data_IF_858497624842
#
_entry.id   IF_858497624842
#
_cell.length_a   1.000
_cell.length_b   1.000
_cell.length_c   1.000
_cell.angle_alpha   90.00
_cell.angle_beta   90.00
_cell.angle_gamma   90.00
#
_symmetry.space_group_name_H-M   'P 1'
#
loop_
_entity.id
_entity.type
_entity.pdbx_description
1 polymer ?
#
# COMPACT_ATOMS: atom_id res chain seq x y z
N UNK A 1 -22.21 -17.21 -2.62
CA UNK A 1 -21.18 -17.59 -2.03
C UNK A 1 -20.00 -18.19 -2.92
N UNK A 2 -20.56 -19.97 -3.05
CA UNK A 2 -19.82 -20.72 -3.98
C UNK A 2 -19.58 -20.27 -5.20
N UNK A 3 -20.53 -19.32 -6.00
CA UNK A 3 -20.10 -18.91 -7.53
C UNK A 3 -19.31 -17.44 -7.23
N UNK A 4 -19.17 -16.99 -6.41
CA UNK A 4 -18.04 -15.37 -6.67
C UNK A 4 -17.08 -16.23 -5.97
N UNK A 5 -16.47 -17.40 -5.24
CA UNK A 5 -15.46 -17.45 -5.00
C UNK A 5 -15.22 -18.44 -6.65
N UNK A 6 -15.66 -19.25 -6.94
CA UNK A 6 -15.28 -19.88 -8.47
C UNK A 6 -15.40 -18.45 -9.37
N UNK A 7 -16.17 -17.09 -9.81
CA UNK A 7 -15.31 -16.32 -10.46
C UNK A 7 -14.63 -15.94 -9.88
N UNK A 8 -14.09 -15.77 -8.72
CA UNK A 8 -12.67 -14.65 -8.44
C UNK A 8 -11.35 -15.84 -8.69
N UNK A 9 -11.18 -16.77 -8.49
CA UNK A 9 -10.71 -18.09 -9.13
C UNK A 9 -10.19 -18.01 -10.45
N UNK A 10 -11.40 -18.28 -11.06
CA UNK A 10 -11.54 -18.12 -12.47
C UNK A 10 -11.08 -16.98 -13.13
N UNK A 11 -10.98 -16.07 -12.53
CA UNK A 11 -10.26 -14.46 -13.12
C UNK A 11 -9.22 -14.21 -12.78
N UNK A 12 -8.34 -15.56 -12.44
CA UNK A 12 -6.85 -15.67 -12.36
C UNK A 12 -6.46 -15.38 -10.96
N UNK A 13 -7.75 -14.50 -10.15
CA UNK A 13 -7.17 -14.46 -8.53
C UNK A 13 -6.17 -15.25 -7.83
N UNK A 14 -6.11 -16.33 -8.39
CA UNK A 14 -5.33 -17.26 -7.71
C UNK A 14 -4.04 -16.69 -8.16
N UNK A 15 -3.52 -16.54 -8.53
CA UNK A 15 -2.37 -15.71 -9.72
C UNK A 15 -2.07 -14.46 -8.85
N UNK A 16 -3.17 -13.55 -8.28
CA UNK A 16 -3.09 -12.67 -7.47
C UNK A 16 -2.97 -12.83 -5.86
N UNK A 17 -3.66 -13.86 -5.11
CA UNK A 17 -3.39 -14.25 -3.98
C UNK A 17 -2.11 -14.82 -3.98
N UNK A 18 -1.58 -15.89 -4.93
CA UNK A 18 -0.67 -16.21 -4.30
C UNK A 18 0.64 -15.62 -5.02
N UNK A 19 0.68 -14.46 -5.44
CA UNK A 19 1.79 -13.45 -5.69
C UNK A 19 1.69 -12.49 -3.90
N UNK A 20 0.47 -12.44 -3.69
CA UNK A 20 0.87 -11.60 -2.40
C UNK A 20 1.48 -12.72 -1.72
N UNK A 21 1.04 -14.00 -1.39
CA UNK A 21 1.57 -14.52 -0.09
C UNK A 21 3.18 -14.56 -0.39
N UNK A 22 3.34 -15.27 -1.77
CA UNK A 22 4.92 -15.18 -1.94
C UNK A 22 5.71 -13.92 -1.61
N UNK A 23 5.04 -12.69 -2.09
CA UNK A 23 6.04 -11.47 -1.60
C UNK A 23 6.31 -11.49 -0.20
N UNK A 24 4.70 -11.68 0.77
CA UNK A 24 5.18 -11.19 1.95
C UNK A 24 6.15 -12.90 2.62
N UNK A 25 5.80 -13.55 2.19
CA UNK A 25 7.22 -14.44 2.84
C UNK A 25 8.09 -14.13 2.33
N UNK A 26 8.68 -13.74 1.02
CA UNK A 26 9.97 -13.41 0.51
C UNK A 26 10.49 -12.44 1.36
N UNK A 27 9.94 -11.24 1.99
CA UNK A 27 9.70 -9.77 2.46
C UNK A 27 9.81 -10.24 3.78
N UNK A 28 9.76 -11.38 4.36
CA UNK A 28 9.95 -11.69 5.89
C UNK A 28 11.55 -12.50 5.89
N UNK A 29 11.88 -13.44 4.96
CA UNK A 29 12.82 -14.35 4.78
C UNK A 29 13.82 -13.14 4.35
N UNK A 30 13.76 -12.26 3.78
CA UNK A 30 14.76 -11.65 3.47
C UNK A 30 15.02 -10.42 4.30
N UNK A 31 14.09 -10.34 5.49
CA UNK A 31 14.74 -9.49 6.88
C UNK A 31 15.03 -10.34 7.55
N UNK A 32 14.86 -11.68 7.44
CA UNK A 32 15.05 -12.69 8.73
C UNK A 32 16.95 -12.79 8.45
N UNK A 33 17.23 -13.08 7.23
CA UNK A 33 18.48 -13.20 6.63
C UNK A 33 19.02 -12.12 6.68
N UNK A 34 18.84 -11.23 6.26
CA UNK A 34 19.99 -9.67 6.42
C UNK A 34 19.94 -9.31 8.48
N UNK A 35 18.83 -9.71 9.17
CA UNK A 35 19.49 -9.44 9.92
C UNK A 35 20.89 -10.64 11.10
N UNK A 36 20.91 -11.90 9.92
CA UNK A 36 21.89 -12.79 10.47
C UNK A 36 23.19 -12.44 10.09
N UNK A 37 23.16 -11.80 8.37
CA UNK A 37 24.27 -11.66 7.50
C UNK A 37 24.84 -10.54 7.91
N UNK A 38 24.05 -9.22 7.78
CA UNK A 38 24.60 -7.89 8.35
C UNK A 38 24.89 -7.29 9.74
N UNK A 39 25.89 -6.88 9.92
CA UNK A 39 25.84 -6.13 10.96
C UNK A 39 24.67 -5.42 11.44
N UNK A 40 23.92 -5.13 12.94
CA UNK A 40 22.97 -4.64 13.64
C UNK A 40 23.49 -2.50 12.91
N UNK A 41 24.28 -2.29 12.84
CA UNK A 41 24.64 -1.12 12.59
C UNK A 41 24.66 -0.93 10.98
N UNK A 42 24.96 -1.85 9.93
CA UNK A 42 24.72 -1.54 8.03
C UNK A 42 23.54 -1.73 8.38
N UNK A 43 22.64 -2.94 8.70
CA UNK A 43 21.46 -2.98 8.44
C UNK A 43 20.53 -1.61 8.92
N UNK A 44 20.93 -1.38 10.27
CA UNK A 44 20.78 0.09 10.92
C UNK A 44 20.42 1.22 8.89
N UNK A 45 21.91 1.31 9.17
CA UNK A 45 21.90 2.22 7.53
C UNK A 45 21.06 1.80 6.53
N UNK A 46 20.50 0.86 5.89
CA UNK A 46 19.71 0.01 4.85
C UNK A 46 18.49 0.73 5.08
N UNK A 47 17.92 0.45 7.08
CA UNK A 47 16.78 0.35 6.92
C UNK A 47 16.01 2.08 7.27
N UNK A 48 17.00 2.84 7.73
CA UNK A 48 17.10 4.27 7.55
C UNK A 48 16.90 5.10 6.09
N UNK A 49 17.83 4.56 5.32
CA UNK A 49 17.44 4.78 3.54
C UNK A 49 16.40 4.52 3.00
N UNK A 50 15.73 3.41 3.35
CA UNK A 50 14.80 2.59 3.32
C UNK A 50 13.26 3.22 3.61
N UNK A 51 13.45 4.34 5.14
CA UNK A 51 12.59 4.83 5.11
C UNK A 51 12.72 5.97 5.14
N UNK A 52 13.53 6.57 4.60
CA UNK A 52 13.86 8.14 3.73
C UNK A 52 12.97 7.65 2.51
N UNK A 53 13.23 7.27 1.36
CA UNK A 53 12.47 6.61 -0.03
C UNK A 53 11.35 6.32 0.30
N UNK A 54 10.36 5.61 1.74
CA UNK A 54 8.85 5.41 1.75
C UNK A 54 8.44 6.75 2.12
N UNK A 55 8.97 8.07 1.91
CA UNK A 55 8.30 9.03 1.69
C UNK A 55 8.26 9.77 0.53
N UNK A 56 8.84 8.62 -0.70
CA UNK A 56 9.01 9.50 -2.15
C UNK A 56 8.07 8.37 -3.01
N UNK A 57 7.95 7.19 -2.36
CA UNK A 57 6.93 5.98 -2.96
C UNK A 57 5.57 5.92 -3.50
N UNK A 58 5.06 6.80 -2.64
CA UNK A 58 3.56 7.21 -3.10
C UNK A 58 3.50 7.79 -3.69
N UNK A 59 4.50 8.95 -4.19
CA UNK A 59 5.00 9.93 -5.59
C UNK A 59 5.37 9.01 -6.63
N UNK A 60 5.82 8.08 -6.61
CA UNK A 60 6.29 7.70 -7.90
C UNK A 60 5.37 7.90 -9.34
N UNK A 61 6.05 8.88 -10.17
CA UNK A 61 5.37 9.18 -11.09
C UNK A 61 4.03 9.82 -11.56
N UNK A 62 3.49 10.66 -10.28
CA UNK A 62 2.75 11.56 -9.27
C UNK A 62 1.58 10.51 -9.91
N UNK A 63 1.53 9.32 -9.03
CA UNK A 63 0.36 8.17 -9.02
C UNK A 63 -0.05 7.75 -10.71
N UNK A 64 0.76 8.44 -11.81
CA UNK A 64 0.44 7.67 -13.28
C UNK A 64 0.37 6.49 -13.64
N UNK A 65 0.53 5.39 -12.61
CA UNK A 65 0.27 3.87 -12.32
C UNK A 65 -1.15 3.45 -11.83
N UNK A 66 -1.81 4.52 -11.27
CA UNK A 66 -3.31 4.18 -10.48
C UNK A 66 -3.77 4.91 -11.79
N UNK A 67 -3.58 6.12 -12.05
CA UNK A 67 -4.36 6.80 -13.58
C UNK A 67 -4.76 5.27 -15.05
N UNK A 68 -3.40 4.86 -15.29
CA UNK A 68 -3.23 4.08 -16.29
C UNK A 68 -3.78 3.04 -15.84
N UNK A 69 -3.89 2.26 -14.66
CA UNK A 69 -4.74 1.25 -14.47
C UNK A 69 -6.53 1.12 -14.46
N UNK A 70 -6.76 2.47 -13.95
CA UNK A 70 -8.17 3.05 -13.97
C UNK A 70 -8.58 3.48 -15.03
N UNK A 71 -7.89 4.30 -15.96
CA UNK A 71 -8.30 4.50 -17.14
C UNK A 71 -8.41 3.57 -18.18
N UNK A 72 -7.21 2.41 -18.10
CA UNK A 72 -6.88 1.38 -19.62
C UNK A 72 -8.39 0.86 -18.63
N UNK A 73 -8.58 0.43 -17.47
CA UNK A 73 -9.61 -0.85 -17.07
C UNK A 73 -11.34 0.07 -17.86
N UNK A 74 -10.88 1.09 -17.90
CA UNK A 74 -12.53 2.50 -18.26
C UNK A 74 -12.44 1.77 -19.51
N UNK A 75 -11.54 2.35 -20.48
CA UNK A 75 -11.90 2.16 -21.77
C UNK A 75 -11.85 0.31 -22.61
N UNK A 76 -12.73 0.91 -23.63
CA UNK A 76 -13.05 -0.16 -24.64
C UNK A 76 -12.25 -0.74 -25.88
N UNK A 77 -11.80 0.39 -26.68
CA UNK A 77 -11.01 0.60 -27.73
C UNK A 77 -9.76 0.00 -27.23
N UNK A 78 -8.81 -0.97 -27.47
CA UNK A 78 -7.51 -0.82 -27.68
C UNK A 78 -6.05 0.07 -28.38
N UNK A 79 -6.75 0.90 -29.11
CA UNK A 79 -5.74 1.84 -29.49
C UNK A 79 -6.03 2.82 -28.43
N UNK A 80 -7.33 2.61 -27.63
CA UNK A 80 -6.89 4.16 -26.82
C UNK A 80 -6.23 3.69 -25.35
N UNK A 81 -6.28 2.31 -25.29
CA UNK A 81 -5.99 1.93 -23.95
C UNK A 81 -3.93 2.19 -24.38
N UNK A 82 -3.88 1.76 -25.79
CA UNK A 82 -2.54 1.68 -26.27
C UNK A 82 -2.07 3.18 -25.85
N UNK A 83 -2.81 4.41 -26.41
CA UNK A 83 -2.69 6.20 -25.79
C UNK A 83 -2.06 6.39 -24.50
N UNK A 84 -3.38 5.67 -23.69
CA UNK A 84 -3.35 5.62 -22.10
C UNK A 84 -1.87 5.21 -21.79
N UNK A 85 -1.87 4.14 -22.23
CA UNK A 85 -0.18 3.57 -21.93
C UNK A 85 1.16 4.58 -21.96
N UNK A 86 0.83 4.51 -23.29
CA UNK A 86 2.18 5.79 -23.60
C UNK A 86 2.35 6.83 -22.60
N UNK A 87 0.93 7.37 -22.82
CA UNK A 87 1.09 8.91 -22.39
C UNK A 87 1.38 8.58 -20.77
N UNK A 88 0.74 7.92 -19.90
CA UNK A 88 0.75 7.84 -18.71
C UNK A 88 2.12 7.30 -18.11
N UNK A 89 2.95 6.34 -18.99
CA UNK A 89 4.16 6.21 -19.17
C UNK A 89 5.25 7.41 -19.31
N UNK A 90 5.01 8.00 -20.42
CA UNK A 90 5.75 9.22 -21.24
C UNK A 90 6.35 10.08 -19.78
N UNK A 91 4.59 10.65 -19.68
CA UNK A 91 4.56 11.83 -18.29
C UNK A 91 5.26 11.53 -17.40
N UNK A 92 4.69 10.49 -16.92
CA UNK A 92 4.93 9.62 -15.25
C UNK A 92 6.24 9.79 -15.30
N UNK A 93 6.93 9.24 -16.54
CA UNK A 93 8.50 8.88 -16.70
C UNK A 93 9.09 10.58 -15.97
N UNK A 94 8.68 11.63 -16.66
CA UNK A 94 9.25 13.33 -16.63
C UNK A 94 9.10 13.39 -15.15
N UNK A 95 7.96 12.87 -14.88
CA UNK A 95 7.78 13.55 -13.25
C UNK A 95 8.32 12.68 -12.19
N UNK A 96 8.61 11.21 -12.41
CA UNK A 96 9.59 10.72 -11.64
C UNK A 96 11.19 11.13 -12.16
N UNK A 97 11.56 11.63 -12.73
CA UNK A 97 12.82 12.22 -12.98
C UNK A 97 12.80 13.30 -11.54
N UNK A 98 11.81 14.30 -11.95
CA UNK A 98 11.81 15.37 -11.29
C UNK A 98 11.91 15.41 -9.50
N UNK A 99 10.85 13.71 -9.23
CA UNK A 99 10.56 13.23 -8.00
C UNK A 99 12.08 12.96 -7.38
N UNK A 100 12.84 12.19 -8.31
CA UNK A 100 14.47 11.75 -8.14
C UNK A 100 15.23 12.67 -7.67
N UNK A 101 15.28 14.08 -8.52
CA UNK A 101 16.22 14.88 -8.40
C UNK A 101 15.78 15.86 -6.56
N UNK A 102 14.28 15.91 -6.59
CA UNK A 102 14.40 16.48 -5.37
C UNK A 102 14.60 15.77 -4.10
N UNK A 103 14.36 14.43 -4.05
CA UNK A 103 15.54 13.08 -3.31
C UNK A 103 16.37 13.82 -3.31
N UNK A 104 17.30 13.63 -4.19
CA UNK A 104 18.49 13.72 -3.97
C UNK A 104 19.20 15.28 -3.48
N UNK A 105 18.48 16.09 -4.14
CA UNK A 105 18.75 17.38 -3.27
C UNK A 105 18.49 17.69 -2.10
N UNK A 106 16.98 17.00 -1.28
CA UNK A 106 16.72 16.74 0.20
C UNK A 106 17.60 16.00 0.73
N UNK A 107 18.15 14.96 0.13
CA UNK A 107 19.39 13.73 0.33
C UNK A 107 20.87 14.53 0.92
N UNK A 108 21.17 15.43 0.02
CA UNK A 108 21.89 16.24 0.19
C UNK A 108 21.99 17.38 1.57
N UNK A 109 21.08 17.51 1.61
CA UNK A 109 20.57 19.00 2.72
C UNK A 109 20.78 17.99 3.93
N UNK A 110 20.43 16.71 4.50
CA UNK A 110 19.86 16.43 5.02
C UNK A 110 20.92 15.48 5.61
N UNK A 111 21.67 15.03 4.55
CA UNK A 111 22.69 13.83 5.25
C UNK A 111 24.22 14.52 4.63
N UNK A 112 24.16 16.09 4.64
CA UNK A 112 25.45 16.30 4.11
C UNK A 112 26.07 15.44 3.44
N UNK A 113 27.83 15.44 3.64
CA UNK A 113 29.39 14.35 2.76
C UNK A 113 29.42 13.18 3.60
N UNK A 114 28.82 12.20 3.12
CA UNK A 114 29.15 11.14 3.93
C UNK A 114 28.26 9.59 3.27
N UNK A 115 28.77 8.00 4.12
CA UNK A 115 28.57 6.97 3.61
C UNK A 115 26.93 6.86 3.68
N UNK A 116 25.87 7.46 4.31
CA UNK A 116 24.47 8.09 4.07
C UNK A 116 24.27 8.33 2.94
N UNK A 117 25.04 9.36 2.44
CA UNK A 117 24.71 10.62 1.27
C UNK A 117 24.42 9.33 0.01
N UNK A 118 25.52 8.57 0.10
CA UNK A 118 25.70 7.47 -1.08
C UNK A 118 24.74 6.32 -0.76
N UNK A 119 24.23 6.19 0.54
CA UNK A 119 23.10 4.46 0.58
C UNK A 119 22.01 5.50 -0.45
N UNK A 120 21.72 6.63 0.29
CA UNK A 120 20.05 7.63 0.02
C UNK A 120 20.29 7.83 -1.43
N UNK A 121 21.79 8.64 -1.98
CA UNK A 121 21.52 8.75 -3.89
C UNK A 121 21.16 7.38 -4.27
N UNK A 122 21.71 6.05 -4.00
CA UNK A 122 21.84 4.98 -4.76
C UNK A 122 20.09 4.58 -4.54
N UNK A 123 19.19 5.10 -3.33
CA UNK A 123 17.95 4.72 -3.50
C UNK A 123 16.87 5.22 -4.64
N UNK A 124 17.73 6.31 -5.21
CA UNK A 124 17.01 7.30 -6.27
C UNK A 124 16.83 6.40 -7.50
N UNK A 125 17.84 5.64 -7.46
CA UNK A 125 17.86 4.35 -8.67
C UNK A 125 16.86 3.15 -8.64
N UNK A 126 16.43 2.87 -6.85
CA UNK A 126 15.30 2.11 -6.72
C UNK A 126 14.40 3.31 -6.78
N UNK A 127 14.05 4.20 -7.45
CA UNK A 127 12.86 4.92 -6.75
C UNK A 127 12.58 5.16 -8.81
N UNK A 128 13.57 5.29 -9.52
CA UNK A 128 13.28 4.64 -10.82
C UNK A 128 12.93 3.35 -11.46
N UNK A 129 14.05 2.39 -10.79
CA UNK A 129 13.25 1.19 -10.90
C UNK A 129 11.59 0.52 -10.38
N UNK A 130 11.39 1.30 -9.47
CA UNK A 130 9.91 0.95 -8.56
C UNK A 130 8.80 1.81 -9.90
N UNK A 131 9.46 2.96 -10.70
CA UNK A 131 8.63 3.56 -11.35
C UNK A 131 8.06 2.28 -12.76
N UNK A 132 9.05 2.28 -13.17
CA UNK A 132 9.08 0.79 -14.24
C UNK A 132 7.96 -0.45 -13.54
N UNK A 133 8.19 -0.67 -12.67
CA UNK A 133 7.36 -2.28 -12.30
C UNK A 133 6.24 -1.82 -11.69
N UNK A 134 5.65 -0.92 -11.16
CA UNK A 134 4.36 -0.32 -11.20
C UNK A 134 3.52 0.29 -12.11
N UNK A 135 4.31 0.86 -13.34
CA UNK A 135 3.70 1.58 -14.50
C UNK A 135 2.99 -0.13 -15.20
N UNK A 136 4.02 -1.25 -15.60
CA UNK A 136 4.09 -2.42 -16.07
C UNK A 136 2.40 -3.33 -14.87
N UNK A 137 2.78 -3.38 -13.93
CA UNK A 137 1.47 -3.80 -13.36
C UNK A 137 0.38 -3.17 -13.46
N UNK A 138 0.31 -1.65 -13.50
CA UNK A 138 -0.55 -1.20 -13.90
C UNK A 138 -1.29 -1.64 -15.02
N UNK A 139 -0.64 -1.70 -16.12
CA UNK A 139 -0.56 -2.21 -17.67
C UNK A 139 -1.19 -3.15 -17.49
N UNK A 140 -1.03 -4.40 -16.90
CA UNK A 140 -1.18 -5.71 -17.06
C UNK A 140 -2.67 -5.70 -16.52
N UNK A 141 -2.66 -4.94 -15.50
CA UNK A 141 -4.12 -5.23 -14.23
C UNK A 141 -4.89 -4.73 -15.22
N UNK A 142 -4.94 -3.17 -15.89
CA UNK A 142 -5.50 -1.97 -16.44
C UNK A 142 -6.32 -3.21 -17.86
N UNK A 143 -5.73 -3.92 -18.29
CA UNK A 143 -6.00 -4.72 -19.43
C UNK A 143 -6.76 -6.49 -19.07
N UNK A 144 -6.84 -6.63 -17.26
CA UNK A 144 -7.44 -7.86 -17.06
C UNK A 144 -6.56 -9.14 -16.55
N UNK A 145 -5.07 -8.79 -16.92
CA UNK A 145 -4.27 -9.98 -16.92
C UNK A 145 -3.43 -10.19 -15.83
N UNK A 146 -4.49 -10.65 -14.69
CA UNK A 146 -4.08 -11.01 -13.44
C UNK A 146 -3.37 -11.73 -13.30
N UNK A 147 -2.64 -12.80 -14.64
CA UNK A 147 -2.10 -13.53 -14.81
C UNK A 147 -0.73 -13.02 -14.47
N UNK A 148 -0.38 -12.44 -15.69
CA UNK A 148 0.72 -11.83 -15.96
C UNK A 148 1.19 -10.51 -14.53
N UNK A 149 0.70 -10.00 -14.36
CA UNK A 149 0.51 -9.59 -12.55
C UNK A 149 1.42 -10.50 -11.71
N UNK A 150 0.45 -11.18 -11.68
CA UNK A 150 1.19 -12.10 -10.76
C UNK A 150 2.70 -12.89 -10.85
N UNK A 151 3.17 -12.89 -12.23
CA UNK A 151 4.29 -13.35 -12.25
C UNK A 151 4.74 -12.02 -12.45
N UNK A 152 5.07 -11.05 -12.79
CA UNK A 152 5.56 -9.98 -12.77
C UNK A 152 5.89 -9.72 -11.17
N UNK A 153 4.81 -9.67 -10.54
CA UNK A 153 5.30 -9.61 -8.74
C UNK A 153 5.89 -10.64 -8.20
N UNK A 154 5.39 -11.83 -8.56
CA UNK A 154 6.33 -12.81 -8.23
C UNK A 154 8.14 -12.89 -8.09
N UNK A 155 8.14 -13.13 -9.57
CA UNK A 155 9.90 -12.94 -10.18
C UNK A 155 10.33 -11.92 -9.63
N UNK A 156 9.72 -10.61 -9.23
CA UNK A 156 10.45 -9.12 -8.77
C UNK A 156 11.15 -9.81 -7.12
N UNK A 157 9.67 -10.34 -6.23
CA UNK A 157 9.98 -10.74 -5.26
C UNK A 157 11.20 -11.44 -4.97
N UNK A 158 11.00 -12.71 -5.76
CA UNK A 158 11.99 -13.96 -5.70
C UNK A 158 13.66 -13.45 -6.39
N UNK A 159 13.79 -12.48 -7.38
CA UNK A 159 15.13 -12.11 -7.67
C UNK A 159 15.34 -11.25 -6.87
N UNK A 160 14.62 -10.53 -5.93
CA UNK A 160 15.10 -9.29 -5.13
C UNK A 160 16.09 -10.20 -3.55
N UNK A 161 15.03 -11.41 -3.61
CA UNK A 161 15.26 -12.66 -2.26
C UNK A 161 16.34 -13.01 -2.67
N UNK A 162 16.51 -13.56 -3.60
CA UNK A 162 17.67 -14.28 -4.04
C UNK A 162 18.93 -13.33 -4.32
N UNK A 163 18.91 -12.30 -5.36
CA UNK A 163 19.91 -11.53 -5.53
C UNK A 163 20.48 -10.84 -4.18
N UNK A 164 19.54 -10.59 -3.12
CA UNK A 164 19.63 -9.51 -1.78
C UNK A 164 20.48 -10.68 -0.98
N UNK A 165 20.22 -11.78 -1.32
CA UNK A 165 21.33 -12.46 0.59
C UNK A 165 22.48 -13.02 -0.60
N UNK A 166 22.54 -13.58 -1.56
CA UNK A 166 23.70 -13.63 -2.37
C UNK A 166 24.77 -12.60 -1.97
N UNK A 167 24.19 -11.38 -2.21
CA UNK A 167 24.67 -10.57 -2.82
C UNK A 167 25.43 -9.93 -1.37
N UNK A 168 24.66 -9.89 -0.69
CA UNK A 168 25.13 -9.81 1.07
C UNK A 168 26.04 -10.50 1.64
N UNK A 169 25.98 -12.06 1.08
CA UNK A 169 27.07 -12.90 1.76
C UNK A 169 28.16 -12.25 1.12
N UNK A 170 28.41 -12.25 -0.20
CA UNK A 170 29.73 -11.82 -0.53
C UNK A 170 30.22 -10.32 -0.50
N UNK A 171 29.41 -9.54 -0.77
CA UNK A 171 29.83 -8.20 -0.64
C UNK A 171 29.38 -7.56 0.63
N UNK A 172 28.27 -8.05 1.74
CA UNK A 172 27.82 -7.22 2.61
C UNK A 172 26.92 -6.13 2.40
N UNK A 173 26.79 -5.27 3.16
CA UNK A 173 25.83 -3.76 2.79
C UNK A 173 25.72 -3.36 1.65
N UNK A 174 27.01 -3.29 1.03
CA UNK A 174 27.29 -2.87 -0.33
C UNK A 174 26.19 -3.54 -1.82
N UNK A 175 26.75 -4.78 -1.22
CA UNK A 175 26.29 -5.80 -2.39
C UNK A 175 24.20 -6.01 -2.02
N UNK A 176 24.21 -5.70 -0.84
CA UNK A 176 22.23 -5.99 -0.65
C UNK A 176 21.95 -4.80 -0.71
N UNK A 177 22.14 -3.14 -0.85
CA UNK A 177 21.71 -2.30 -1.39
C UNK A 177 21.83 -2.19 -2.73
N UNK A 178 22.91 -2.59 -3.64
CA UNK A 178 22.70 -2.77 -4.59
C UNK A 178 21.91 -3.59 -5.41
N UNK A 179 21.65 -4.91 -4.77
CA UNK A 179 20.48 -5.58 -5.09
C UNK A 179 18.91 -4.71 -5.32
N UNK A 180 19.00 -4.36 -3.84
CA UNK A 180 17.66 -3.47 -3.39
C UNK A 180 17.46 -2.27 -4.45
N UNK A 181 18.26 -1.72 -5.36
CA UNK A 181 18.52 -0.70 -6.20
C UNK A 181 18.10 -1.51 -8.01
N UNK A 182 18.46 -2.49 -7.87
CA UNK A 182 18.31 -3.61 -9.26
C UNK A 182 17.83 -4.16 -9.31
N UNK A 183 17.06 -4.42 -8.22
CA UNK A 183 15.99 -5.34 -8.58
C UNK A 183 14.84 -5.16 -9.05
N UNK A 184 13.96 -3.82 -9.17
CA UNK A 184 12.98 -3.74 -9.30
C UNK A 184 13.11 -3.57 -11.23
N UNK A 185 14.49 -3.23 -11.44
CA UNK A 185 14.80 -3.49 -12.98
C UNK A 185 14.45 -4.47 -13.91
N UNK A 186 14.22 -5.60 -13.14
CA UNK A 186 13.36 -7.07 -14.17
C UNK A 186 12.48 -7.05 -14.84
N UNK A 187 11.77 -6.08 -14.58
CA UNK A 187 10.88 -5.44 -15.32
C UNK A 187 10.81 -5.21 -16.85
N UNK A 188 12.11 -4.81 -16.92
CA UNK A 188 12.57 -4.53 -18.53
C UNK A 188 12.97 -5.49 -19.12
N UNK A 189 12.93 -6.52 -18.59
CA UNK A 189 13.06 -8.92 -19.32
C UNK A 189 11.74 -8.50 -19.68
N UNK A 190 10.65 -8.79 -18.71
CA UNK A 190 9.27 -8.98 -18.73
C UNK A 190 7.99 -8.26 -19.55
N UNK A 191 8.40 -6.80 -19.45
CA UNK A 191 7.25 -6.21 -19.98
C UNK A 191 7.91 -5.13 -21.06
N UNK A 192 7.92 -4.79 -22.31
CA UNK A 192 8.09 -3.91 -22.91
C UNK A 192 6.99 -1.95 -22.80
N UNK A 193 7.77 -1.08 -22.93
CA UNK A 193 7.39 -0.06 -22.36
C UNK A 193 7.54 0.73 -23.80
N UNK A 194 6.30 1.14 -23.72
CA UNK A 194 6.03 2.72 -25.24
C UNK A 194 6.03 3.84 -24.84
N UNK A 195 6.99 4.78 -25.96
CA UNK A 195 6.81 5.98 -25.13
C UNK A 195 6.16 6.71 -26.22
N UNK A 196 5.55 7.19 -25.85
CA UNK A 196 4.93 8.88 -26.86
C UNK A 196 4.69 9.79 -25.67
N UNK A 197 4.65 10.78 -26.51
CA UNK A 197 5.09 12.53 -26.28
C UNK A 197 3.76 12.92 -26.92
N UNK A 198 2.75 12.33 -27.65
CA UNK A 198 1.76 13.20 -28.26
C UNK A 198 0.70 13.33 -27.46
N UNK A 199 0.47 14.77 -27.71
CA UNK A 199 -0.85 15.36 -26.94
C UNK A 199 -1.84 14.92 -27.86
N UNK A 200 -2.25 13.81 -27.27
CA UNK A 200 -3.43 12.94 -27.33
C UNK A 200 -4.77 13.52 -27.03
N UNK A 201 -5.80 13.81 -27.86
CA UNK A 201 -7.19 14.36 -27.35
C UNK A 201 -7.61 12.25 -26.85
N UNK A 202 -8.15 12.11 -25.76
CA UNK A 202 -8.69 11.56 -24.84
C UNK A 202 -9.69 11.38 -25.35
N UNK A 203 -10.85 10.53 -26.05
CA UNK A 203 -11.73 10.14 -26.49
C UNK A 203 -13.08 10.21 -25.37
N UNK A 204 -12.74 10.09 -24.44
CA UNK A 204 -13.51 9.49 -23.19
C UNK A 204 -12.91 10.38 -21.61
N UNK A 205 -12.13 11.17 -21.58
CA UNK A 205 -11.68 12.13 -20.72
C UNK A 205 -10.92 13.21 -20.73
N UNK A 206 -10.43 14.12 -20.08
CA UNK A 206 -9.42 14.89 -20.11
C UNK A 206 -7.86 14.47 -19.58
N UNK A 207 -6.93 15.19 -20.20
CA UNK A 207 -5.98 15.02 -19.45
C UNK A 207 -5.94 15.80 -17.74
N UNK A 208 -6.42 16.93 -17.85
CA UNK A 208 -6.38 17.71 -16.54
C UNK A 208 -7.43 16.15 -15.60
N UNK A 209 -8.86 15.61 -15.72
CA UNK A 209 -9.14 14.72 -14.70
C UNK A 209 -8.43 13.37 -14.46
N UNK A 210 -7.70 13.45 -15.62
CA UNK A 210 -6.00 12.18 -15.24
C UNK A 210 -5.46 12.70 -13.98
N UNK A 211 -4.71 13.83 -14.33
CA UNK A 211 -3.66 13.84 -13.67
C UNK A 211 -4.66 14.27 -12.41
N UNK A 212 -5.49 14.68 -12.03
CA UNK A 212 -6.10 15.11 -11.20
C UNK A 212 -6.67 14.13 -10.30
N UNK A 213 -7.13 12.58 -10.57
CA UNK A 213 -6.91 11.30 -10.25
C UNK A 213 -6.02 10.77 -9.72
N UNK A 214 -4.69 11.05 -10.46
CA UNK A 214 -3.17 10.90 -10.21
C UNK A 214 -2.82 11.24 -9.04
N UNK A 215 -2.52 12.39 -9.25
CA UNK A 215 -1.96 13.20 -7.90
C UNK A 215 -3.20 12.81 -6.83
N UNK A 216 -4.70 13.13 -6.55
CA UNK A 216 -5.31 12.91 -5.46
C UNK A 216 -4.86 11.37 -4.99
N UNK A 217 -4.97 10.20 -6.11
CA UNK A 217 -4.59 8.88 -5.71
C UNK A 217 -2.80 8.88 -4.85
N UNK A 218 -1.94 9.48 -5.83
CA UNK A 218 -0.55 9.61 -4.30
C UNK A 218 -0.82 10.51 -3.34
N UNK A 219 -1.32 10.99 -3.10
CA UNK A 219 -1.96 11.97 -1.82
C UNK A 219 -2.32 10.91 -0.89
N UNK A 220 -3.18 10.40 -1.31
CA UNK A 220 -4.41 9.91 -0.77
C UNK A 220 -3.32 8.25 0.26
N UNK A 221 -2.29 7.43 -0.74
CA UNK A 221 -1.89 6.59 -0.60
C UNK A 221 -0.63 7.20 0.52
N UNK A 222 -0.23 8.60 0.37
CA UNK A 222 0.75 8.78 1.60
C UNK A 222 0.30 9.01 2.79
N UNK A 223 -1.03 10.05 2.75
CA UNK A 223 -1.70 10.18 3.81
C UNK A 223 -2.33 8.85 4.29
N UNK A 224 -2.53 8.00 3.90
CA UNK A 224 -2.78 6.49 4.62
C UNK A 224 -1.72 5.98 5.15
N UNK A 225 -0.90 6.00 4.70
CA UNK A 225 0.82 5.53 5.15
C UNK A 225 1.29 5.84 6.42
N UNK A 226 0.81 7.56 6.71
CA UNK A 226 1.38 8.21 7.37
C UNK A 226 0.40 8.10 8.73
N UNK A 227 -0.72 7.68 8.95
CA UNK A 227 -1.58 7.25 9.81
C UNK A 227 -1.31 6.41 10.56
N UNK A 228 -0.55 5.60 9.94
CA UNK A 228 0.27 3.83 10.72
C UNK A 228 1.82 3.95 11.52
N UNK A 229 2.57 5.13 10.65
CA UNK A 229 3.24 5.84 10.83
C UNK A 229 3.89 6.69 12.07
N UNK A 230 2.82 7.94 12.22
CA UNK A 230 2.64 8.77 13.10
C UNK A 230 2.47 8.25 14.68
N UNK A 231 1.35 7.30 14.91
CA UNK A 231 1.42 6.77 15.95
C UNK A 231 2.82 6.28 17.02
N UNK A 232 3.71 5.64 16.26
CA UNK A 232 4.64 4.49 16.47
C UNK A 232 5.97 6.02 16.60
N UNK A 233 5.61 7.16 15.36
CA UNK A 233 6.60 8.40 15.89
C UNK A 233 6.35 8.98 16.92
N UNK A 234 5.20 9.69 17.16
CA UNK A 234 4.74 10.10 18.88
C UNK A 234 4.73 9.66 20.01
N UNK A 235 5.25 8.09 20.14
CA UNK A 235 4.69 7.26 21.18
C UNK A 235 6.52 7.31 21.25
N UNK A 236 7.02 7.23 20.37
CA UNK A 236 9.47 7.70 20.61
C UNK A 236 9.45 9.15 20.99
N UNK A 237 8.50 9.92 20.69
CA UNK A 237 8.63 11.49 21.14
C UNK A 237 8.34 11.59 23.03
N UNK A 238 6.76 11.24 22.73
CA UNK A 238 6.37 11.52 24.51
C UNK A 238 6.71 10.06 25.84
N UNK A 239 7.05 9.00 25.01
CA UNK A 239 7.45 7.97 25.72
C UNK A 239 8.90 7.55 25.51
N UNK A 240 9.10 6.20 25.75
CA UNK A 240 10.52 5.40 25.43
C UNK A 240 10.48 4.45 24.01
N UNK A 241 11.59 3.98 24.14
CA UNK A 241 11.86 3.61 23.00
C UNK A 241 11.36 1.81 23.36
N UNK A 242 10.91 1.24 24.40
CA UNK A 242 10.68 -0.05 25.26
C UNK A 242 9.18 0.13 24.90
N UNK A 243 8.21 1.34 24.99
CA UNK A 243 6.84 1.66 24.62
C UNK A 243 6.98 1.81 22.93
N UNK A 244 7.43 2.18 22.09
CA UNK A 244 7.54 1.85 20.69
C UNK A 244 7.90 0.18 20.50
N UNK A 245 8.77 -0.76 20.70
CA UNK A 245 8.74 -1.96 20.66
C UNK A 245 7.29 -2.14 21.11
N UNK A 246 7.18 -2.21 22.35
CA UNK A 246 5.92 -2.72 22.62
C UNK A 246 4.44 -2.56 21.70
N UNK A 247 4.10 -1.28 21.06
CA UNK A 247 3.32 -0.89 20.23
C UNK A 247 3.37 -1.57 19.25
N UNK A 248 4.74 -1.61 18.20
CA UNK A 248 4.85 -2.67 17.01
C UNK A 248 4.72 -3.66 17.15
N UNK A 249 4.91 -4.07 18.20
CA UNK A 249 4.62 -5.92 18.02
C UNK A 249 2.82 -6.20 18.68
N UNK A 250 2.17 -5.38 19.21
CA UNK A 250 0.78 -5.46 19.28
C UNK A 250 0.04 -5.14 18.19
N UNK A 251 0.97 -3.63 17.57
CA UNK A 251 0.22 -3.39 15.95
C UNK A 251 0.70 -4.34 14.93
N UNK A 252 1.59 -5.19 14.62
CA UNK A 252 1.75 -5.85 13.50
C UNK A 252 0.77 -7.10 12.90
N UNK A 253 0.04 -7.96 13.73
CA UNK A 253 -0.74 -8.19 13.50
C UNK A 253 -2.29 -7.48 13.16
N UNK A 254 -2.41 -6.96 13.78
CA UNK A 254 -3.92 -6.25 13.64
C UNK A 254 -3.86 -5.54 12.62
N UNK A 255 -2.67 -4.86 12.11
CA UNK A 255 -2.72 -3.66 10.94
C UNK A 255 -2.44 -4.60 9.58
N UNK A 256 -1.38 -5.59 9.62
CA UNK A 256 -1.46 -6.06 8.50
C UNK A 256 -2.34 -7.20 8.37
N UNK A 257 -3.46 -7.20 8.66
CA UNK A 257 -5.04 -8.27 7.94
C UNK A 257 -5.44 -7.17 7.29
N UNK A 258 -5.30 -5.81 6.88
CA UNK A 258 -6.10 -5.12 5.91
C UNK A 258 -5.31 -5.82 4.54
N UNK A 259 -4.72 -7.07 4.68
CA UNK A 259 -4.60 -7.99 3.28
C UNK A 259 -5.36 -8.63 2.71
N UNK A 260 -6.21 -9.39 3.60
CA UNK A 260 -7.21 -10.34 3.20
C UNK A 260 -8.31 -9.25 2.51
N UNK A 261 -8.74 -8.15 2.61
CA UNK A 261 -9.52 -7.51 2.05
C UNK A 261 -9.34 -6.96 1.05
N UNK A 262 -7.86 -6.37 0.96
CA UNK A 262 -7.03 -5.89 -0.15
C UNK A 262 -7.34 -6.94 -1.65
N UNK A 263 -6.81 -7.98 -1.26
CA UNK A 263 -6.76 -9.14 -2.00
C UNK A 263 -7.99 -9.19 -2.91
N UNK A 264 -9.10 -9.15 -2.11
CA UNK A 264 -10.30 -9.57 -3.35
C UNK A 264 -10.42 -8.25 -3.52
N UNK A 265 -10.07 -7.13 -3.62
CA UNK A 265 -10.52 -5.61 -4.14
C UNK A 265 -9.36 -5.45 -5.00
N UNK A 266 -8.16 -5.60 -4.72
CA UNK A 266 -7.13 -5.59 -6.11
C UNK A 266 -7.28 -6.55 -7.25
N UNK A 267 -7.53 -7.72 -6.78
CA UNK A 267 -8.09 -8.48 -7.98
C UNK A 267 -9.33 -8.18 -8.88
N UNK A 268 -10.95 -7.19 -7.95
CA UNK A 268 -11.52 -7.49 -8.78
C UNK A 268 -11.48 -5.77 -9.15
N UNK A 269 -10.08 -5.16 -9.19
CA UNK A 269 -10.54 -3.32 -8.89
C UNK A 269 -10.79 -3.38 -10.56
N UNK A 270 -9.99 -3.88 -11.30
CA UNK A 270 -10.14 -3.24 -12.74
C UNK A 270 -11.91 -3.45 -13.47
N UNK A 271 -11.93 -4.08 -12.90
CA UNK A 271 -13.53 -4.84 -13.54
C UNK A 271 -14.58 -4.00 -12.74
N UNK A 272 -14.36 -3.58 -11.32
CA UNK A 272 -15.20 -2.32 -10.43
C UNK A 272 -14.74 -0.83 -10.91
N UNK A 273 -13.81 -0.56 -11.82
CA UNK A 273 -13.22 0.38 -12.39
C UNK A 273 -13.89 0.45 -13.66
N UNK A 274 -14.09 -0.98 -14.69
CA UNK A 274 -14.99 -0.86 -16.10
C UNK A 274 -16.77 -0.50 -15.29
N UNK A 275 -17.21 -0.99 -14.35
CA UNK A 275 -18.08 -1.18 -13.89
C UNK A 275 -18.87 -0.15 -12.80
N UNK A 276 -18.01 1.20 -13.21
CA UNK A 276 -17.81 2.13 -11.96
C UNK A 276 -19.42 2.50 -12.50
N UNK A 277 -20.14 3.27 -12.87
CA UNK A 277 -21.85 3.19 -13.35
C UNK A 277 -22.72 2.55 -13.10
N UNK A 278 -22.54 1.14 -12.88
CA UNK A 278 -23.32 0.12 -12.53
C UNK A 278 -23.43 -0.42 -10.94
N UNK A 279 -23.71 0.96 -10.34
CA UNK A 279 -24.12 0.73 -8.83
C UNK A 279 -24.94 -1.03 -8.74
N UNK A 280 -25.26 -1.07 -9.00
CA UNK A 280 -25.85 -2.85 -8.88
C UNK A 280 -24.69 -3.56 -8.56
N UNK A 281 -23.93 -4.05 -9.84
CA UNK A 281 -23.17 -4.60 -9.82
C UNK A 281 -21.51 -4.45 -8.75
N UNK A 282 -21.60 -3.41 -8.30
CA UNK A 282 -20.33 -2.90 -6.85
C UNK A 282 -21.41 -3.06 -5.89
N UNK A 283 -22.62 -2.83 -5.35
CA UNK A 283 -23.49 -3.28 -4.15
C UNK A 283 -23.12 -5.08 -4.26
N UNK A 284 -24.18 -5.50 -5.59
CA UNK A 284 -23.61 -6.67 -5.88
C UNK A 284 -21.91 -7.48 -4.97
N UNK A 285 -21.16 -7.00 -5.78
CA UNK A 285 -19.79 -7.30 -5.49
C UNK A 285 -19.63 -7.24 -4.07
N UNK A 286 -19.84 -6.25 -3.01
CA UNK A 286 -19.69 -5.68 -1.86
C UNK A 286 -20.96 -6.52 -1.19
N UNK A 287 -21.47 -7.10 -1.59
CA UNK A 287 -22.44 -7.87 -0.01
C UNK A 287 -21.90 -9.13 -0.24
N UNK A 288 -21.41 -9.60 -1.44
CA UNK A 288 -20.95 -10.74 -1.81
C UNK A 288 -19.61 -11.50 -1.08
N UNK A 289 -18.60 -9.74 -1.47
CA UNK A 289 -17.34 -9.59 -0.24
C UNK A 289 -17.84 -9.78 1.26
N UNK A 290 -18.94 -9.21 2.17
CA UNK A 290 -19.35 -9.17 3.08
C UNK A 290 -19.67 -10.29 3.73
N UNK A 291 -20.52 -10.86 2.99
CA UNK A 291 -21.06 -12.31 3.08
C UNK A 291 -19.83 -13.74 3.35
N UNK A 292 -18.75 -13.45 2.65
CA UNK A 292 -17.50 -13.84 2.80
C UNK A 292 -16.70 -13.92 3.98
N UNK A 293 -16.38 -12.21 4.28
CA UNK A 293 -15.20 -11.61 5.25
C UNK A 293 -16.13 -11.52 6.86
N UNK A 294 -17.22 -11.62 6.91
CA UNK A 294 -17.89 -10.80 7.71
C UNK A 294 -17.61 -12.63 9.22
N UNK A 295 -18.27 -13.53 8.52
CA UNK A 295 -17.53 -15.04 9.72
C UNK A 295 -16.01 -14.95 9.72
N UNK A 296 -15.19 -14.42 8.29
CA UNK A 296 -14.10 -14.69 8.79
C UNK A 296 -13.55 -13.76 9.99
N UNK A 297 -13.69 -12.56 9.57
CA UNK A 297 -13.19 -11.24 10.87
C UNK A 297 -13.78 -11.73 12.07
N UNK A 298 -15.20 -12.40 12.22
CA UNK A 298 -15.51 -12.93 13.56
C UNK A 298 -14.61 -13.94 13.99
N UNK A 299 -13.78 -14.60 13.55
CA UNK A 299 -13.48 -15.73 13.50
C UNK A 299 -11.60 -15.33 14.13
N UNK A 300 -11.07 -14.44 13.15
CA UNK A 300 -9.81 -13.80 13.60
C UNK A 300 -9.99 -13.07 14.67
N UNK A 301 -11.37 -12.63 14.67
CA UNK A 301 -11.32 -11.28 16.00
C UNK A 301 -11.40 -12.39 17.07
N UNK A 302 -12.28 -13.39 17.02
CA UNK A 302 -12.18 -14.29 18.65
C UNK A 302 -11.15 -14.79 18.87
N UNK A 303 -10.08 -15.57 18.22
CA UNK A 303 -8.91 -16.40 18.25
C UNK A 303 -8.07 -15.38 18.57
N UNK A 304 -8.08 -14.20 18.00
CA UNK A 304 -7.06 -13.58 18.33
C UNK A 304 -7.16 -12.23 19.93
N UNK A 305 -8.15 -12.20 19.94
CA UNK A 305 -9.19 -11.32 21.25
C UNK A 305 -8.79 -12.36 22.40
N UNK A 306 -9.25 -13.33 22.51
CA UNK A 306 -9.07 -14.44 23.23
C UNK A 306 -7.82 -15.10 23.62
N UNK A 307 -7.25 -15.54 22.39
CA UNK A 307 -6.11 -15.90 22.13
C UNK A 307 -4.95 -14.76 22.46
N UNK A 308 -5.50 -13.49 23.25
CA UNK A 308 -4.04 -12.70 22.78
C UNK A 308 -2.68 -12.89 23.64
N UNK A 309 -3.13 -13.34 24.48
CA UNK A 309 -1.89 -13.88 25.88
C UNK A 309 -0.71 -14.56 25.06
N UNK A 310 -1.47 -16.03 24.36
CA UNK A 310 -1.02 -16.99 23.89
C UNK A 310 -0.14 -16.24 22.19
N UNK A 311 -0.83 -15.47 21.61
CA UNK A 311 -0.16 -14.74 20.50
C UNK A 311 1.25 -13.74 20.46
N UNK A 312 1.05 -13.35 22.00
CA UNK A 312 2.23 -12.23 22.29
C UNK A 312 2.84 -12.92 22.94
N UNK A 313 3.25 -14.05 23.98
CA UNK A 313 4.05 -15.06 24.22
C UNK A 313 5.09 -15.68 22.97
N UNK A 314 4.74 -15.44 21.83
CA UNK A 314 5.48 -16.10 20.53
C UNK A 314 6.38 -14.99 20.07
N UNK A 315 6.25 -13.44 20.87
CA UNK A 315 7.10 -12.39 20.95
C UNK A 315 8.33 -12.31 22.07
N UNK A 316 7.85 -12.73 23.36
CA UNK A 316 8.35 -12.62 24.65
C UNK A 316 7.51 -12.50 25.74
N UNK A 317 7.92 -13.08 26.71
CA UNK A 317 6.57 -13.20 27.68
C UNK A 317 6.10 -11.55 28.57
N UNK A 318 6.99 -11.02 28.59
CA UNK A 318 7.24 -9.04 28.78
C UNK A 318 5.55 -8.65 27.86
N UNK A 319 5.77 -9.32 26.32
CA UNK A 319 4.56 -8.65 26.00
C UNK A 319 3.41 -9.16 26.29
N UNK A 320 3.17 -10.06 26.73
CA UNK A 320 2.08 -10.89 27.38
C UNK A 320 1.42 -9.98 28.51
N UNK A 321 2.25 -9.35 29.49
CA UNK A 321 1.80 -9.06 30.61
C UNK A 321 0.91 -8.01 30.08
N UNK A 322 0.40 -6.77 29.64
CA UNK A 322 -0.56 -5.82 29.08
C UNK A 322 -1.23 -6.20 28.16
N UNK A 323 -1.98 -7.34 27.51
CA UNK A 323 -2.69 -7.79 26.30
C UNK A 323 -3.28 -6.38 25.55
N UNK A 324 -4.09 -5.44 26.99
CA UNK A 324 -5.01 -4.36 26.23
C UNK A 324 -4.99 -4.01 24.91
N UNK A 325 -3.62 -3.40 25.12
CA UNK A 325 -3.64 -2.60 23.50
C UNK A 325 -3.42 -3.60 22.19
N UNK A 326 -2.65 -4.32 22.15
CA UNK A 326 -3.46 -5.91 21.18
C UNK A 326 -4.63 -5.69 21.22
N UNK A 327 -5.56 -5.99 22.37
CA UNK A 327 -6.79 -6.59 21.62
C UNK A 327 -7.99 -4.97 21.46
N UNK A 328 -7.35 -3.94 22.01
CA UNK A 328 -8.28 -2.47 21.23
C UNK A 328 -7.74 -2.63 19.93
N UNK A 329 -6.13 -2.84 19.33
CA UNK A 329 -5.82 -2.71 17.72
C UNK A 329 -6.77 -3.77 17.03
N UNK A 330 -7.02 -5.23 17.53
CA UNK A 330 -7.69 -5.91 16.97
C UNK A 330 -9.40 -5.66 16.80
N UNK A 331 -9.98 -5.53 17.76
CA UNK A 331 -11.15 -4.11 17.26
C UNK A 331 -10.80 -3.43 16.18
N UNK A 332 -9.79 -2.25 16.01
CA UNK A 332 -9.77 -1.45 15.00
C UNK A 332 -9.60 -2.13 13.48
N UNK A 333 -8.52 -3.37 13.61
CA UNK A 333 -8.58 -3.98 12.43
C UNK A 333 -10.03 -4.69 11.77
N UNK A 334 -11.10 -4.45 12.39
CA UNK A 334 -12.76 -4.88 11.93
C UNK A 334 -13.16 -3.17 10.98
N UNK A 335 -12.96 -2.20 11.26
CA UNK A 335 -12.97 -1.14 10.49
C UNK A 335 -12.46 -1.32 9.71
N UNK A 336 -10.75 -1.95 9.41
CA UNK A 336 -10.04 -1.85 7.77
C UNK A 336 -10.42 -2.78 7.02
N UNK A 337 -10.91 -3.85 8.03
CA UNK A 337 -11.32 -5.02 7.04
C UNK A 337 -12.87 -5.13 6.15
N UNK A 338 -13.99 -4.44 6.67
CA UNK A 338 -15.02 -4.68 6.85
C UNK A 338 -15.61 -2.99 6.13
N UNK A 339 -14.90 -2.05 6.51
CA UNK A 339 -15.57 -0.52 5.83
C UNK A 339 -14.30 0.10 5.25
N UNK A 340 -13.06 0.49 5.81
CA UNK A 340 -12.24 1.26 5.16
C UNK A 340 -11.88 0.83 3.98
N UNK A 341 -11.30 0.06 3.67
CA UNK A 341 -10.79 -1.11 2.67
C UNK A 341 -11.62 -1.35 1.44
N UNK A 342 -12.74 -1.76 1.53
CA UNK A 342 -13.97 -2.26 1.16
C UNK A 342 -14.14 -0.91 0.03
N UNK A 343 -14.45 0.31 1.03
CA UNK A 343 -15.54 1.44 0.64
C UNK A 343 -13.94 2.56 -0.24
N UNK A 344 -12.81 2.32 0.64
CA UNK A 344 -11.73 2.82 -0.04
C UNK A 344 -11.56 2.35 -1.71
N UNK A 345 -11.18 1.19 -2.05
CA UNK A 345 -11.76 0.89 -3.63
C UNK A 345 -12.92 1.48 -4.37
N UNK A 346 -13.92 1.10 -3.67
CA UNK A 346 -15.47 1.56 -4.58
C UNK A 346 -15.08 3.09 -4.85
N UNK A 347 -14.64 3.90 -3.93
CA UNK A 347 -14.62 5.03 -4.31
C UNK A 347 -13.26 5.73 -5.14
N UNK A 348 -12.62 4.95 -4.91
CA UNK A 348 -11.23 5.14 -6.06
C UNK A 348 -11.83 4.44 -7.38
N UNK A 349 -12.61 3.37 -7.34
CA UNK A 349 -13.16 3.01 -8.93
C UNK A 349 -14.08 3.69 -9.65
N UNK A 350 -14.77 4.47 -8.38
CA UNK A 350 -15.31 5.79 -9.20
C UNK A 350 -14.33 6.99 -9.84
N UNK A 351 -13.56 7.25 -9.21
CA UNK A 351 -12.69 7.89 -9.36
C UNK A 351 -13.07 8.99 -8.54
N UNK A 352 -13.87 9.18 -7.31
CA UNK A 352 -14.14 9.50 -6.00
C UNK A 352 -12.86 9.84 -5.11
N UNK A 353 -11.23 9.18 -5.35
CA UNK A 353 -10.54 9.27 -3.98
C UNK A 353 -10.32 10.30 -3.46
N UNK A 354 -11.09 11.42 -3.83
CA UNK A 354 -10.93 12.97 -2.44
C UNK A 354 -11.62 12.47 -1.15
N UNK A 355 -12.37 11.56 -1.26
CA UNK A 355 -13.00 11.63 0.10
C UNK A 355 -12.49 10.44 1.10
N UNK A 356 -11.18 9.83 0.17
CA UNK A 356 -10.14 8.84 0.96
C UNK A 356 -9.54 9.44 1.46
N UNK A 357 -9.11 10.54 0.68
CA UNK A 357 -8.32 12.12 1.02
C UNK A 357 -8.66 12.80 2.53
N UNK A 358 -9.83 13.07 2.19
CA UNK A 358 -10.37 13.83 3.00
C UNK A 358 -10.42 13.15 4.68
N UNK A 359 -11.07 11.61 4.36
CA UNK A 359 -10.92 11.58 5.33
C UNK A 359 -10.01 11.08 6.49
N UNK A 360 -8.88 10.77 5.52
CA UNK A 360 -7.37 10.40 5.84
C UNK A 360 -6.88 11.76 6.43
N UNK A 361 -6.63 13.13 5.94
CA UNK A 361 -6.78 14.32 6.61
C UNK A 361 -7.09 14.53 7.74
N UNK A 362 -8.31 14.31 8.09
CA UNK A 362 -9.63 14.75 9.10
C UNK A 362 -8.77 13.48 10.37
N UNK A 363 -8.50 12.39 10.16
CA UNK A 363 -7.79 11.27 10.99
C UNK A 363 -6.26 11.67 11.49
N UNK A 364 -5.61 12.06 10.46
CA UNK A 364 -4.33 12.92 10.86
C UNK A 364 -4.04 14.40 11.86
N UNK A 365 -5.13 14.92 11.78
CA UNK A 365 -5.30 16.26 12.04
C UNK A 365 -5.53 15.96 13.65
N UNK A 366 -7.28 14.85 13.77
CA UNK A 366 -7.65 14.43 14.92
C UNK A 366 -6.11 13.61 15.64
N UNK A 367 -5.78 13.05 15.13
CA UNK A 367 -3.79 12.73 15.93
C UNK A 367 -2.98 13.76 16.60
N UNK A 368 -2.91 14.38 15.30
CA UNK A 368 -2.48 15.42 15.63
C UNK A 368 -2.39 16.55 17.11
N UNK A 369 -3.95 16.49 16.77
CA UNK A 369 -4.04 17.36 18.34
C UNK A 369 -4.44 17.04 19.27
N UNK A 370 -4.63 15.86 19.37
CA UNK A 370 -5.22 14.87 20.75
C UNK A 370 -4.22 13.75 21.12
N UNK A 371 -3.08 13.52 20.18
CA UNK A 371 -1.96 12.29 20.53
C UNK A 371 -1.35 12.69 21.61
N UNK A 372 -0.54 13.82 22.13
CA UNK A 372 0.12 14.75 23.24
C UNK A 372 -0.63 14.38 24.52
N UNK A 373 -1.74 15.24 24.90
CA UNK A 373 -2.75 15.17 25.96
C UNK A 373 -3.54 13.13 25.86
N UNK A 374 -3.76 12.93 25.27
CA UNK A 374 -3.91 11.25 25.30
C UNK A 374 -2.57 10.55 25.93
N UNK A 375 -1.30 10.55 25.19
CA UNK A 375 -0.68 9.75 25.88
C UNK A 375 -0.17 9.98 27.00
N UNK A 376 -0.08 11.29 27.43
CA UNK A 376 0.45 11.81 28.81
C UNK A 376 -0.57 11.43 29.97
N UNK A 377 -1.93 10.90 29.82
CA UNK A 377 -2.95 10.68 30.18
C UNK A 377 -3.59 9.30 30.76
N UNK A 378 -2.88 8.38 29.46
CA UNK A 378 -3.39 7.29 29.22
C UNK A 378 -2.53 6.25 27.96
N UNK A 379 -1.01 6.96 28.43
CA UNK A 379 0.27 6.13 27.53
C UNK A 379 -0.18 5.01 26.57
N UNK A 380 0.23 4.01 26.19
CA UNK A 380 -0.10 3.19 25.00
C UNK A 380 -1.78 2.71 24.61
N UNK A 381 -2.44 2.42 26.25
CA UNK A 381 -3.98 2.08 25.73
C UNK A 381 -4.53 3.43 25.16
N UNK A 382 -4.04 4.91 25.28
CA UNK A 382 -4.82 5.83 24.93
C UNK A 382 -4.76 5.91 23.42
N UNK A 383 -3.21 5.51 22.91
CA UNK A 383 -2.90 5.61 21.57
C UNK A 383 -3.66 4.82 20.79
N UNK A 384 -3.74 3.41 21.11
CA UNK A 384 -4.80 2.70 20.77
C UNK A 384 -5.89 2.61 20.51
N UNK A 385 -6.56 3.72 21.42
CA UNK A 385 -8.14 3.95 21.00
C UNK A 385 -8.14 5.30 19.94
N UNK A 386 -7.50 5.99 20.15
CA UNK A 386 -7.11 7.20 19.72
C UNK A 386 -7.41 6.41 18.01
N UNK A 387 -6.54 5.30 17.64
CA UNK A 387 -6.28 4.72 16.43
C UNK A 387 -7.39 3.89 16.25
N UNK A 388 -8.14 3.06 16.99
CA UNK A 388 -9.45 2.71 16.80
C UNK A 388 -10.37 3.57 16.40
N UNK A 389 -10.82 4.76 17.12
CA UNK A 389 -11.50 5.92 17.07
C UNK A 389 -11.34 6.33 15.41
N UNK A 390 -9.74 6.77 15.23
CA UNK A 390 -9.63 7.16 13.83
C UNK A 390 -9.81 6.31 12.38
N UNK A 391 -9.90 4.91 12.91
CA UNK A 391 -9.88 3.72 11.52
C UNK A 391 -11.18 3.95 11.56
N UNK A 392 -12.38 3.56 12.37
CA UNK A 392 -13.53 3.38 12.61
C UNK A 392 -14.39 5.03 11.70
N UNK A 393 -13.47 5.98 12.21
CA UNK A 393 -14.01 7.50 11.41
C UNK A 393 -13.74 7.34 9.96
N UNK A 394 -12.83 7.31 9.59
CA UNK A 394 -12.59 6.73 8.18
C UNK A 394 -12.95 5.91 7.72
N UNK A 395 -13.36 4.92 7.98
CA UNK A 395 -14.50 3.46 7.56
C UNK A 395 -16.06 4.55 7.20
N UNK A 396 -16.39 4.53 8.47
CA UNK A 396 -17.64 5.16 8.77
C UNK A 396 -17.92 6.43 7.28
N UNK A 397 -17.02 7.39 7.27
CA UNK A 397 -17.01 8.42 6.14
C UNK A 397 -17.16 7.83 4.90
N UNK A 398 -16.10 7.15 5.07
CA UNK A 398 -16.04 5.94 3.20
C UNK A 398 -17.36 5.42 3.32
N UNK A 399 -18.04 4.73 3.60
CA UNK A 399 -19.19 4.39 3.81
C UNK A 399 -20.44 5.01 3.46
N UNK A 400 -20.61 6.14 4.25
CA UNK A 400 -21.55 6.69 3.85
C UNK A 400 -21.62 7.69 2.32
N UNK A 401 -20.05 8.58 2.64
CA UNK A 401 -19.93 8.81 1.32
C UNK A 401 -20.33 8.12 -0.07
N UNK A 402 -20.01 6.61 -0.13
CA UNK A 402 -20.05 6.20 -1.22
C UNK A 402 -21.44 5.59 -1.32
N UNK A 403 -21.98 5.46 -0.13
CA UNK A 403 -23.63 5.28 -0.25
C UNK A 403 -24.73 6.74 -0.63
N UNK A 404 -23.85 7.86 -0.30
CA UNK A 404 -24.52 9.13 -0.87
C UNK A 404 -24.28 9.42 -2.36
N UNK A 405 -23.34 8.90 -2.70
CA UNK A 405 -22.96 8.88 -4.53
C UNK A 405 -24.08 7.85 -4.77
N UNK A 406 -24.22 6.73 -4.50
CA UNK A 406 -25.31 5.43 -5.01
C UNK A 406 -26.16 6.27 -5.16
N UNK A 407 -27.06 6.49 -3.97
CA UNK A 407 -28.26 7.11 -3.88
C UNK A 407 -28.76 8.25 -4.73
N UNK A 408 -27.64 9.10 -5.06
CA UNK A 408 -27.94 10.77 -5.59
C UNK A 408 -27.27 10.52 -6.83
N UNK A 409 -26.96 9.58 -7.29
CA UNK A 409 -26.97 9.58 -9.13
C UNK A 409 -28.57 9.37 -9.43
N UNK A 410 -28.84 10.04 -10.05
CA UNK A 410 -29.96 10.06 -11.17
C UNK A 410 -30.36 8.41 -11.74
N UNK A 411 -31.18 7.54 -11.38
CA UNK A 411 -31.63 6.99 -11.86
C UNK A 411 -32.20 6.49 -13.67
N UNK A 412 -30.53 6.29 -14.03
CA UNK A 412 -30.74 6.50 -15.25
C UNK A 412 -31.20 4.83 -15.76
#
# INVERSE_FOLDING_TARGET
MIKFLFNFFKQSGIWVASSFFVSKIAAFLLMLFMARILSKEDLGWVMYGLNYLGFFIPFVGFGSSHGALRYVAIEKENEEKQKIIAYSFSYGLIFNVLLSLIMLVLAFILFGNGNQLLIVSLFTLRLFGLFLLEQAKAEVRGKHDNKKFGQIEIYSNLLLLVSAVLSAYFFGVKGYVFSLCLSPFVVLFIHRFRISFDRTQFKNFTEKSFWKFCVTMAFTNQVSELIFLLDVFFIGIFLDNSAVAHYRIYSIIPFNLFFLAALFFQTAYPKLCENHQNNQYQLQFLFNFWKLMVPITILIFAVSYFGAEYILTLFGNDYAENPKVFKILIVASISILLLRTPFGYLLASKGKSIYNLIAALISILSLLVLIKPIISNFGLEGVAWLSLVNLFFIGNFQMISYFYLVYRAPKL
#
